data_IF_427450170711
#
_entry.id   IF_427450170711
#
_cell.length_a   1.000
_cell.length_b   1.000
_cell.length_c   1.000
_cell.angle_alpha   90.00
_cell.angle_beta   90.00
_cell.angle_gamma   90.00
#
_symmetry.space_group_name_H-M   'P 1'
#
loop_
_entity.id
_entity.type
_entity.pdbx_description
1 polymer ?
#
# COMPACT_ATOMS: atom_id res chain seq x y z
N UNK A 1 -2.56 -9.22 -8.57
CA UNK A 1 -3.35 -8.70 -8.22
C UNK A 1 -5.00 -8.65 -8.75
N UNK A 2 -5.69 -8.26 -8.49
CA UNK A 2 -7.28 -8.32 -9.09
C UNK A 2 -6.97 -8.18 -10.36
N UNK A 3 -8.17 -9.47 -11.00
CA UNK A 3 -8.43 -9.19 -12.42
C UNK A 3 -8.99 -8.34 -13.01
N UNK A 4 -10.15 -7.52 -12.24
CA UNK A 4 -11.20 -6.63 -12.56
C UNK A 4 -11.79 -6.19 -10.90
N UNK A 5 -11.55 -4.51 -10.79
CA UNK A 5 -12.41 -3.87 -9.94
C UNK A 5 -13.22 -3.09 -10.08
N UNK A 6 -14.27 -3.31 -9.34
CA UNK A 6 -15.88 -2.20 -10.03
C UNK A 6 -15.33 -1.15 -8.78
N UNK A 7 -15.99 0.30 -9.52
CA UNK A 7 -16.05 1.12 -7.82
C UNK A 7 -17.15 2.43 -9.02
N UNK A 8 -17.90 2.65 -7.97
CA UNK A 8 -19.00 3.73 -8.24
C UNK A 8 -18.65 4.85 -7.70
N UNK A 9 -19.09 5.91 -7.30
CA UNK A 9 -19.29 7.31 -6.76
C UNK A 9 -20.98 7.35 -5.85
N UNK A 10 -20.95 7.35 -4.78
CA UNK A 10 -21.67 7.95 -3.73
C UNK A 10 -22.36 9.23 -3.75
N UNK A 11 -23.17 9.85 -4.04
CA UNK A 11 -23.69 11.19 -4.43
C UNK A 11 -25.15 11.21 -3.36
N UNK A 12 -25.71 12.37 -3.17
CA UNK A 12 -26.77 12.49 -2.78
C UNK A 12 -27.60 11.95 -3.26
N UNK A 13 -27.69 12.32 -4.54
CA UNK A 13 -28.81 11.69 -5.54
C UNK A 13 -29.02 10.35 -5.54
N UNK A 14 -27.56 9.30 -5.33
CA UNK A 14 -27.38 7.96 -5.53
C UNK A 14 -26.06 7.50 -5.65
N UNK A 15 -26.32 6.91 -6.55
CA UNK A 15 -25.08 6.15 -7.00
C UNK A 15 -24.76 6.47 -8.47
N UNK A 16 -23.67 6.46 -8.72
CA UNK A 16 -23.10 6.60 -10.23
C UNK A 16 -22.98 5.11 -10.70
N UNK A 17 -23.04 5.10 -12.40
CA UNK A 17 -22.74 3.97 -12.93
C UNK A 17 -21.23 3.36 -12.41
N UNK A 18 -20.86 2.18 -12.49
CA UNK A 18 -19.94 1.56 -12.21
C UNK A 18 -18.49 1.88 -13.25
N UNK A 19 -17.64 2.24 -12.67
CA UNK A 19 -16.28 2.20 -13.84
C UNK A 19 -15.71 1.48 -13.16
N UNK A 20 -14.39 1.04 -14.02
CA UNK A 20 -13.26 0.04 -13.45
C UNK A 20 -11.88 0.52 -13.09
N UNK A 21 -11.58 -0.09 -11.91
CA UNK A 21 -10.22 0.45 -11.43
C UNK A 21 -9.53 -0.29 -11.95
N UNK A 22 -7.85 0.09 -12.47
CA UNK A 22 -6.39 -0.38 -13.20
C UNK A 22 -5.58 -0.44 -11.84
N UNK A 23 -5.83 0.86 -11.13
CA UNK A 23 -4.79 0.84 -9.94
C UNK A 23 -5.47 1.19 -8.77
N UNK A 24 -4.18 0.40 -7.86
CA UNK A 24 -3.96 -0.02 -6.19
C UNK A 24 -5.05 -1.29 -5.86
N UNK A 25 -4.99 -1.37 -4.25
CA UNK A 25 -6.48 -2.23 -4.35
C UNK A 25 -7.49 -1.84 -3.70
N UNK A 26 -8.42 -3.02 -3.57
CA UNK A 26 -9.82 -3.03 -3.02
C UNK A 26 -9.88 -2.85 -2.01
N UNK A 27 -10.14 -1.25 -1.70
CA UNK A 27 -10.11 -0.94 0.21
C UNK A 27 -11.41 -1.55 0.77
N UNK A 28 -11.18 -2.33 1.85
CA UNK A 28 -12.70 -3.10 2.93
C UNK A 28 -12.12 -4.46 2.12
N UNK A 29 -11.39 -4.91 1.58
CA UNK A 29 -11.17 -6.11 0.52
C UNK A 29 -10.04 -6.70 2.50
N UNK A 30 -10.66 -7.97 2.80
CA UNK A 30 -9.51 -8.55 3.72
C UNK A 30 -8.26 -8.68 2.97
N UNK A 31 -7.75 -9.18 2.27
CA UNK A 31 -6.80 -9.29 1.17
C UNK A 31 -5.72 -8.11 0.61
N UNK A 32 -6.76 -7.08 1.05
CA UNK A 32 -5.80 -6.02 0.46
C UNK A 32 -4.64 -5.48 1.52
N UNK A 33 -4.92 -5.74 2.77
CA UNK A 33 -3.72 -5.00 3.55
C UNK A 33 -2.78 -6.11 3.20
N UNK A 34 -2.63 -7.29 3.32
CA UNK A 34 -1.27 -8.72 2.64
C UNK A 34 -0.92 -8.15 1.37
N UNK A 35 -2.19 -8.01 0.27
CA UNK A 35 -1.55 -7.25 -1.18
C UNK A 35 -0.73 -5.66 -1.28
N UNK A 36 -1.10 -4.65 -0.34
CA UNK A 36 -0.58 -3.80 -0.45
C UNK A 36 0.96 -3.78 0.97
N UNK A 37 1.27 -4.36 1.49
CA UNK A 37 2.83 -4.93 2.81
C UNK A 37 3.36 -5.61 1.69
N UNK A 38 2.59 -6.57 0.61
CA UNK A 38 3.88 -7.35 -0.26
C UNK A 38 4.29 -6.36 -1.14
N UNK A 39 3.36 -5.38 -1.82
CA UNK A 39 4.01 -4.66 -2.76
C UNK A 39 5.17 -3.02 -2.18
N UNK A 40 4.91 -2.91 -0.79
CA UNK A 40 5.62 -1.86 -0.14
C UNK A 40 7.54 -2.43 0.47
N UNK A 41 6.86 -3.96 0.71
CA UNK A 41 8.13 -4.74 1.05
C UNK A 41 9.42 -4.75 0.16
N UNK A 42 9.38 -4.01 -0.71
CA UNK A 42 10.52 -3.94 -1.57
C UNK A 42 11.34 -2.14 -1.35
N UNK A 43 10.32 -1.25 -0.78
CA UNK A 43 10.72 -0.10 -0.72
C UNK A 43 12.53 -0.28 0.49
N UNK A 44 12.29 -1.04 1.86
CA UNK A 44 13.78 -0.79 2.37
C UNK A 44 14.80 -1.26 1.44
N UNK A 45 14.47 -2.13 0.18
CA UNK A 45 15.90 -2.48 -0.38
C UNK A 45 16.62 -0.73 -1.28
N UNK A 46 15.77 0.09 -1.43
CA UNK A 46 15.82 1.54 -1.60
C UNK A 46 16.66 2.77 -1.05
N UNK A 47 16.56 1.88 0.46
CA UNK A 47 17.57 3.16 1.55
C UNK A 47 19.36 2.39 0.79
N UNK A 48 20.10 3.37 0.32
CA UNK A 48 20.96 3.09 -0.02
C UNK A 48 22.10 3.87 1.08
N UNK A 49 22.87 3.84 0.61
CA UNK A 49 24.34 4.36 1.73
C UNK A 49 24.33 5.69 2.02
N UNK A 50 23.13 6.35 1.13
CA UNK A 50 22.69 7.99 1.62
C UNK A 50 21.73 8.12 3.03
N UNK A 51 21.56 7.17 3.37
CA UNK A 51 20.33 7.00 4.65
C UNK A 51 21.37 6.65 5.47
N UNK A 52 21.19 7.51 7.26
CA UNK A 52 22.11 7.07 7.90
C UNK A 52 21.45 6.45 9.19
N UNK A 53 21.10 4.62 8.92
CA UNK A 53 20.22 3.74 9.23
C UNK A 53 20.82 4.04 10.93
N UNK A 54 19.51 3.64 11.79
CA UNK A 54 19.86 3.89 13.62
C UNK A 54 20.64 2.32 13.74
N UNK A 55 21.21 2.38 14.60
CA UNK A 55 21.76 0.92 15.14
C UNK A 55 20.84 0.90 16.03
N UNK A 56 20.15 -0.51 16.16
CA UNK A 56 19.79 -1.15 17.52
C UNK A 56 20.17 -2.48 17.62
N UNK A 57 20.90 -2.72 18.79
CA UNK A 57 21.46 -4.05 19.31
C UNK A 57 22.58 -4.21 17.65
N UNK A 58 22.70 -5.23 16.96
CA UNK A 58 23.27 -5.64 16.43
C UNK A 58 22.50 -5.74 14.76
N UNK A 59 21.43 -4.98 14.24
CA UNK A 59 20.95 -4.60 13.52
C UNK A 59 20.76 -3.39 12.90
N UNK A 60 21.22 -2.63 12.44
CA UNK A 60 21.05 -1.54 11.02
C UNK A 60 19.74 -1.21 10.69
N UNK A 61 18.87 -0.16 11.00
CA UNK A 61 16.82 -0.49 10.97
C UNK A 61 17.61 1.37 10.01
N UNK A 62 17.03 1.51 8.90
CA UNK A 62 16.90 1.98 7.66
C UNK A 62 15.34 2.80 7.61
N UNK A 63 14.39 1.94 8.15
CA UNK A 63 12.93 2.32 8.22
C UNK A 63 12.16 1.47 8.62
N UNK A 64 10.51 2.09 8.82
CA UNK A 64 9.87 1.00 9.99
C UNK A 64 8.49 0.88 8.59
N UNK A 65 7.96 0.18 8.23
CA UNK A 65 6.87 -0.02 7.22
C UNK A 65 5.57 0.00 8.17
N UNK A 66 4.83 0.56 8.42
CA UNK A 66 3.19 0.19 8.78
C UNK A 66 1.99 0.95 8.17
N UNK A 67 1.23 0.20 7.67
CA UNK A 67 0.68 0.27 6.36
C UNK A 67 0.76 1.50 5.56
N UNK A 68 0.46 2.73 5.34
CA UNK A 68 1.09 3.68 4.21
C UNK A 68 2.11 4.74 5.15
N UNK A 69 1.59 4.44 6.66
CA UNK A 69 2.87 5.44 7.36
C UNK A 69 4.66 4.67 7.25
N UNK A 70 6.04 5.16 6.90
CA UNK A 70 7.02 4.97 6.80
C UNK A 70 7.89 6.29 7.72
#
# INVERSE_FOLDING_TARGET
MYSSVKSAVKLEQGVTPFFQSHVGVKQGCNLSPTLFNLFINDIPNLFNTTCEPVKFGDTELSCLLYADDL
#
